data_IF_372445561961
#
_entry.id   IF_372445561961
#
_cell.length_a   1.000
_cell.length_b   1.000
_cell.length_c   1.000
_cell.angle_alpha   90.00
_cell.angle_beta   90.00
_cell.angle_gamma   90.00
#
_symmetry.space_group_name_H-M   'P 1'
#
loop_
_entity.id
_entity.type
_entity.pdbx_description
1 polymer ?
#
# COMPACT_ATOMS: atom_id res chain seq x y z
N UNK A 1 0.23 5.45 18.32
CA UNK A 1 1.60 5.61 17.94
C UNK A 1 1.79 5.21 16.50
N UNK A 2 0.84 3.85 16.30
CA UNK A 2 1.29 3.54 14.56
C UNK A 2 0.17 4.11 13.73
N UNK A 3 -0.31 5.25 13.65
CA UNK A 3 -0.88 5.85 12.87
C UNK A 3 -0.22 6.21 11.40
N UNK A 4 -0.38 5.67 10.33
CA UNK A 4 0.46 5.93 9.37
C UNK A 4 0.20 7.08 8.91
N UNK A 5 -0.66 8.36 8.94
CA UNK A 5 -0.69 9.69 8.55
C UNK A 5 0.08 10.38 9.53
N UNK A 6 0.01 9.97 10.82
CA UNK A 6 1.15 10.96 11.48
C UNK A 6 2.21 10.89 11.21
N UNK A 7 2.75 11.98 10.42
CA UNK A 7 4.03 12.49 10.12
C UNK A 7 4.66 13.67 11.38
N UNK A 8 4.24 13.83 11.97
CA UNK A 8 4.87 14.70 13.31
C UNK A 8 4.42 14.52 14.52
N UNK A 9 5.72 14.61 15.07
CA UNK A 9 5.34 14.33 17.14
C UNK A 9 6.10 15.06 17.50
N UNK A 10 5.77 15.91 18.56
CA UNK A 10 6.32 16.23 19.40
C UNK A 10 6.31 15.83 21.12
N UNK A 11 7.15 15.82 22.01
CA UNK A 11 7.02 15.09 23.44
C UNK A 11 7.58 16.35 24.31
N UNK A 12 6.96 16.61 25.35
CA UNK A 12 7.30 17.38 26.58
C UNK A 12 7.22 16.89 28.14
N UNK A 13 8.28 16.75 28.99
CA UNK A 13 8.62 16.17 30.49
C UNK A 13 8.48 17.14 31.20
N UNK A 14 7.92 17.02 32.18
CA UNK A 14 7.61 18.30 33.11
C UNK A 14 7.80 17.50 34.61
N UNK A 15 8.75 17.97 35.73
CA UNK A 15 8.71 17.17 37.10
C UNK A 15 7.17 17.42 37.86
N UNK A 16 6.61 17.25 38.49
CA UNK A 16 5.31 17.14 39.62
C UNK A 16 5.42 17.02 40.23
N UNK A 17 6.03 17.59 41.60
CA UNK A 17 6.33 17.29 42.67
C UNK A 17 7.15 15.90 42.68
N UNK A 18 7.23 14.67 43.21
CA UNK A 18 7.84 13.27 42.75
C UNK A 18 7.53 12.71 41.65
N UNK A 19 6.73 12.94 40.77
CA UNK A 19 6.50 12.42 39.61
C UNK A 19 6.82 12.87 38.40
N UNK A 20 7.28 12.67 36.91
CA UNK A 20 7.24 12.83 36.10
C UNK A 20 5.98 12.76 35.29
N UNK A 21 5.45 13.40 34.32
CA UNK A 21 4.38 13.92 33.62
C UNK A 21 5.22 13.98 31.92
N UNK A 22 4.79 13.07 30.86
CA UNK A 22 4.99 13.14 29.71
C UNK A 22 3.84 12.75 28.99
N UNK A 23 3.99 14.34 27.86
CA UNK A 23 3.00 14.35 27.03
C UNK A 23 3.66 14.24 25.60
N UNK A 24 3.14 13.61 24.86
CA UNK A 24 3.47 13.60 23.07
C UNK A 24 2.34 13.71 22.50
N UNK A 25 2.03 14.63 21.63
CA UNK A 25 1.09 15.20 20.48
C UNK A 25 2.06 14.70 19.20
N UNK A 26 0.77 13.94 18.64
CA UNK A 26 0.94 13.94 17.21
C UNK A 26 0.00 14.13 16.09
N UNK A 27 0.50 14.85 14.62
CA UNK A 27 -0.34 15.05 13.92
C UNK A 27 0.03 14.61 12.51
N UNK A 28 -1.31 14.66 11.43
CA UNK A 28 -2.62 14.54 11.93
C UNK A 28 -2.85 13.41 12.96
N UNK A 29 -4.09 13.78 13.83
CA UNK A 29 -4.41 12.62 15.04
C UNK A 29 -5.28 11.92 14.38
N UNK A 30 -5.34 10.68 14.88
CA UNK A 30 -6.22 9.18 14.61
C UNK A 30 -7.83 9.73 14.92
N UNK A 31 -8.44 8.69 13.63
CA UNK A 31 -9.78 9.26 13.33
C UNK A 31 -10.49 8.04 14.07
N UNK A 32 -11.67 8.25 14.91
CA UNK A 32 -12.38 6.63 15.25
C UNK A 32 -13.00 6.28 14.40
N UNK A 33 -12.91 4.83 14.36
CA UNK A 33 -13.70 3.72 13.39
C UNK A 33 -12.78 3.64 12.20
N UNK A 34 -11.44 4.42 12.08
CA UNK A 34 -10.73 4.31 10.84
C UNK A 34 -9.25 3.26 10.96
N UNK A 35 -9.29 2.30 9.99
CA UNK A 35 -7.51 1.47 10.16
C UNK A 35 -6.52 2.29 10.24
N UNK A 36 -5.39 2.26 11.45
CA UNK A 36 -4.26 2.84 11.80
C UNK A 36 -3.13 2.75 10.50
N UNK A 37 -3.65 1.77 9.74
CA UNK A 37 -2.54 1.68 8.68
C UNK A 37 -3.01 0.55 7.22
N UNK A 38 -2.63 0.55 6.05
CA UNK A 38 -3.29 -0.33 5.53
C UNK A 38 -2.23 -1.05 5.69
N UNK A 39 -2.88 -2.54 5.90
CA UNK A 39 -2.12 -4.05 5.59
C UNK A 39 -1.66 -4.09 4.63
N UNK A 40 -0.54 -4.63 4.48
CA UNK A 40 0.33 -4.41 3.41
C UNK A 40 2.08 -4.33 3.35
N UNK A 41 3.06 -5.00 2.22
CA UNK A 41 4.44 -4.92 2.06
C UNK A 41 4.57 -3.84 2.95
N UNK A 42 5.94 -3.71 3.75
CA UNK A 42 6.23 -2.31 4.09
C UNK A 42 6.66 -1.45 2.74
N UNK A 43 6.02 -0.35 2.83
CA UNK A 43 6.41 1.06 1.72
C UNK A 43 5.76 0.36 0.30
N UNK A 44 5.11 -0.25 0.41
CA UNK A 44 3.97 -0.80 -1.11
C UNK A 44 3.40 0.55 -1.56
N UNK A 45 2.79 1.32 0.00
CA UNK A 45 1.95 2.54 -0.60
C UNK A 45 2.43 3.75 0.07
N UNK A 46 3.49 4.01 -0.01
CA UNK A 46 4.01 5.49 0.16
C UNK A 46 3.10 6.42 -0.37
N UNK A 47 2.74 7.44 0.21
CA UNK A 47 1.49 8.30 -0.43
C UNK A 47 2.26 9.72 0.15
N UNK A 48 2.69 10.14 -0.92
CA UNK A 48 3.53 11.95 -0.75
C UNK A 48 3.24 12.95 -2.62
N UNK A 49 2.24 13.58 -2.64
CA UNK A 49 2.59 14.59 -3.48
C UNK A 49 3.58 14.60 -5.10
N UNK A 50 4.77 14.85 -3.59
CA UNK A 50 6.15 14.73 -4.18
C UNK A 50 6.70 13.04 -4.66
N UNK A 51 5.81 12.04 -4.45
CA UNK A 51 6.21 10.74 -3.99
C UNK A 51 6.78 10.69 -2.91
N UNK A 52 7.36 9.06 -2.64
CA UNK A 52 7.62 8.61 -1.43
C UNK A 52 8.88 8.05 -1.55
N UNK A 53 9.71 7.72 -0.42
CA UNK A 53 10.74 6.49 -0.50
C UNK A 53 10.47 5.50 0.58
N UNK A 54 11.15 4.65 0.29
CA UNK A 54 11.83 3.66 1.97
C UNK A 54 12.92 3.68 2.44
N UNK A 55 12.61 3.61 3.59
CA UNK A 55 13.65 3.41 4.76
C UNK A 55 13.48 2.66 6.00
N UNK A 56 13.59 2.11 6.26
CA UNK A 56 13.80 0.84 7.52
C UNK A 56 12.62 0.48 7.70
N UNK A 57 11.86 -0.06 6.24
CA UNK A 57 10.36 -0.33 6.17
C UNK A 57 9.18 1.25 6.48
N UNK A 58 9.80 2.41 6.38
CA UNK A 58 8.81 3.36 6.59
C UNK A 58 8.81 4.56 5.27
N UNK A 59 8.04 5.04 5.25
CA UNK A 59 7.79 6.11 4.07
C UNK A 59 8.27 7.32 4.70
N UNK A 60 9.16 7.73 3.58
CA UNK A 60 9.41 8.91 4.07
C UNK A 60 9.70 10.01 2.60
N UNK A 61 9.16 11.55 2.33
CA UNK A 61 9.42 12.32 1.57
C UNK A 61 10.39 12.67 1.30
N UNK A 62 10.50 12.74 -0.25
CA UNK A 62 11.34 13.25 -0.82
C UNK A 62 12.19 14.52 -0.52
N UNK A 63 11.24 15.31 0.12
CA UNK A 63 11.79 16.51 0.78
C UNK A 63 12.53 16.66 2.21
N UNK A 64 11.91 15.23 2.80
CA UNK A 64 12.59 15.23 4.07
C UNK A 64 14.05 14.71 3.68
N UNK A 65 14.28 13.88 2.36
CA UNK A 65 15.24 13.36 1.97
C UNK A 65 16.53 14.61 2.06
N UNK A 66 15.90 15.56 0.84
CA UNK A 66 16.69 16.94 0.93
C UNK A 66 16.91 17.61 1.60
N UNK A 67 16.03 17.78 3.16
CA UNK A 67 16.59 18.67 4.31
C UNK A 67 17.52 17.47 4.93
N UNK A 68 17.86 16.54 5.00
CA UNK A 68 18.47 15.50 5.67
C UNK A 68 18.52 14.40 5.00
N UNK A 69 19.42 14.65 4.28
CA UNK A 69 20.26 13.49 2.86
C UNK A 69 20.97 12.29 3.76
N UNK A 70 21.58 12.41 4.90
CA UNK A 70 21.94 11.45 6.14
C UNK A 70 20.79 10.46 6.39
N UNK A 71 19.46 11.08 6.21
CA UNK A 71 18.52 10.26 7.00
C UNK A 71 18.13 9.52 5.70
N UNK A 72 18.65 9.25 4.67
CA UNK A 72 18.13 9.19 3.28
C UNK A 72 19.15 8.10 2.49
N UNK A 73 20.10 7.97 3.46
CA UNK A 73 20.96 7.86 2.59
C UNK A 73 20.49 5.96 1.94
N UNK A 74 19.99 4.68 2.20
CA UNK A 74 19.58 4.08 2.43
C UNK A 74 18.02 3.96 1.50
N UNK A 75 17.63 5.03 1.43
CA UNK A 75 16.18 5.04 0.67
C UNK A 75 15.86 4.86 -0.39
N UNK A 76 15.12 3.87 -0.53
CA UNK A 76 14.83 3.63 -2.39
C UNK A 76 13.66 3.46 -2.75
N UNK A 77 13.09 3.85 -4.07
CA UNK A 77 11.96 3.33 -4.65
C UNK A 77 11.54 2.22 -4.55
N UNK A 78 10.31 1.12 -3.37
CA UNK A 78 9.92 0.03 -3.44
C UNK A 78 8.33 0.01 -4.28
N UNK A 79 8.01 1.36 -4.89
CA UNK A 79 6.69 0.89 -5.41
C UNK A 79 6.74 0.08 -6.66
N UNK A 80 5.73 -0.75 -5.85
CA UNK A 80 5.22 -1.84 -7.62
C UNK A 80 3.56 -1.21 -8.17
N UNK A 81 4.05 -0.70 -9.33
CA UNK A 81 2.85 -0.24 -10.21
C UNK A 81 1.88 -1.69 -10.34
N UNK A 82 0.31 -1.82 -10.06
CA UNK A 82 -0.81 -2.96 -10.67
C UNK A 82 -1.17 -2.39 -11.47
N UNK A 83 -2.09 -3.26 -12.41
CA UNK A 83 -3.07 -3.42 -13.37
C UNK A 83 -2.57 -2.56 -14.33
N UNK A 84 -1.64 -2.67 -14.99
CA UNK A 84 -0.26 -1.80 -16.01
C UNK A 84 -0.68 -0.81 -16.34
N UNK A 85 -0.22 -0.27 -14.68
CA UNK A 85 0.57 0.95 -14.17
C UNK A 85 2.12 1.31 -14.51
N UNK A 86 2.76 2.68 -14.72
CA UNK A 86 3.85 2.91 -15.12
C UNK A 86 4.65 3.62 -14.28
N UNK A 87 5.84 3.23 -13.35
CA UNK A 87 6.22 3.59 -12.86
C UNK A 87 7.50 4.53 -13.30
N UNK A 88 7.12 5.69 -12.91
CA UNK A 88 8.24 6.52 -12.77
C UNK A 88 9.19 6.62 -11.76
N UNK A 89 10.15 6.17 -11.77
CA UNK A 89 11.06 5.82 -11.08
C UNK A 89 12.02 7.32 -9.77
N UNK A 90 11.88 8.37 -10.88
CA UNK A 90 12.91 9.51 -10.50
C UNK A 90 11.61 9.88 -9.06
N UNK A 91 10.82 9.79 -9.49
CA UNK A 91 9.51 10.61 -8.42
C UNK A 91 8.85 9.65 -7.68
N UNK A 92 9.33 7.92 -7.79
CA UNK A 92 8.76 7.16 -7.34
C UNK A 92 7.06 6.95 -7.05
N UNK A 93 6.71 7.58 -8.35
CA UNK A 93 5.08 7.33 -8.93
C UNK A 93 4.74 6.22 -9.79
N UNK A 94 3.87 5.98 -9.14
CA UNK A 94 2.74 4.99 -11.10
C UNK A 94 1.63 6.17 -11.66
N UNK A 95 2.03 6.26 -13.08
CA UNK A 95 0.36 6.46 -13.63
C UNK A 95 -0.07 5.17 -14.28
N UNK A 96 -1.25 5.36 -13.45
CA UNK A 96 -2.37 4.17 -13.65
C UNK A 96 -3.12 4.04 -14.92
N UNK A 97 -3.54 2.92 -15.36
CA UNK A 97 -4.12 3.09 -16.55
C UNK A 97 -6.36 3.85 -16.10
N UNK A 98 -6.18 4.06 -17.04
CA UNK A 98 -8.06 4.07 -16.66
C UNK A 98 -8.92 2.71 -16.26
N UNK A 99 -9.23 3.21 -15.33
CA UNK A 99 -10.11 2.40 -13.86
C UNK A 99 -9.48 1.84 -12.77
N UNK A 100 -8.58 2.00 -12.97
CA UNK A 100 -7.58 1.99 -11.86
C UNK A 100 -7.14 3.36 -10.99
N UNK A 101 -6.98 3.55 -10.15
CA UNK A 101 -5.95 4.28 -9.00
C UNK A 101 -5.51 3.89 -7.69
N UNK A 102 -5.19 5.00 -6.40
CA UNK A 102 -4.18 4.24 -5.36
C UNK A 102 -2.93 4.53 -6.02
N UNK A 103 -2.00 5.36 -5.21
CA UNK A 103 -0.08 5.04 -5.62
C UNK A 103 0.09 4.23 -6.85
N UNK A 104 -0.45 2.74 -5.98
CA UNK A 104 0.13 1.80 -7.00
C UNK A 104 -0.91 0.97 -7.72
N UNK A 105 -1.65 1.71 -7.70
CA UNK A 105 -2.83 1.86 -9.28
C UNK A 105 -3.44 0.23 -8.59
N UNK A 106 -3.20 -0.07 -7.68
CA UNK A 106 -4.02 -1.46 -7.70
C UNK A 106 -5.65 -1.25 -6.87
N UNK A 107 -6.29 0.20 -6.77
CA UNK A 107 -7.47 0.20 -6.22
C UNK A 107 -8.43 0.63 -7.67
N UNK A 108 -9.37 0.87 -7.43
CA UNK A 108 -10.41 1.18 -8.39
C UNK A 108 -10.70 2.86 -8.55
N UNK A 109 -10.38 3.46 -9.91
CA UNK A 109 -11.26 4.49 -9.87
C UNK A 109 -12.80 4.86 -9.52
N UNK A 110 -12.63 4.93 -8.03
CA UNK A 110 -14.02 5.71 -7.39
C UNK A 110 -13.88 6.48 -6.39
N UNK A 111 -15.02 6.96 -5.76
CA UNK A 111 -15.38 8.07 -5.24
C UNK A 111 -15.06 7.25 -3.56
N UNK A 112 -14.50 7.61 -2.68
CA UNK A 112 -13.89 6.49 -1.60
C UNK A 112 -15.17 7.48 -0.38
N UNK A 113 -15.77 8.55 -0.39
CA UNK A 113 -16.59 9.36 0.02
C UNK A 113 -18.30 8.94 -0.63
N UNK A 114 -19.45 8.55 0.26
CA UNK A 114 -20.67 8.34 -0.04
C UNK A 114 -21.32 10.39 -0.75
N UNK A 115 -20.33 11.02 -0.57
CA UNK A 115 -21.21 12.69 -0.44
C UNK A 115 -20.29 13.38 -1.37
N UNK A 116 -19.70 12.22 -2.20
CA UNK A 116 -19.41 13.39 -3.86
C UNK A 116 -20.39 12.85 -4.72
N UNK A 117 -20.71 14.42 -5.43
CA UNK A 117 -21.55 14.23 -6.27
C UNK A 117 -23.06 14.59 -5.45
N UNK A 118 -23.15 14.91 -4.51
CA UNK A 118 -24.55 15.35 -3.60
C UNK A 118 -24.61 15.99 -3.08
N UNK A 119 -25.82 16.79 -2.70
CA UNK A 119 -26.04 17.62 -1.39
C UNK A 119 -27.22 16.63 -0.06
N UNK A 120 -26.78 17.15 0.66
CA UNK A 120 -25.43 18.10 1.41
C UNK A 120 -23.94 16.88 1.15
N UNK A 121 -22.89 17.64 1.02
CA UNK A 121 -21.80 16.80 0.76
C UNK A 121 -21.38 17.69 -0.38
N UNK A 122 -20.40 16.94 -1.39
CA UNK A 122 -19.41 17.14 -2.51
C UNK A 122 -19.87 18.08 -3.71
N UNK A 123 -20.84 18.05 -3.72
CA UNK A 123 -21.96 18.25 -5.02
C UNK A 123 -21.44 18.55 -6.31
N UNK A 124 -20.05 19.03 -6.45
CA UNK A 124 -19.71 19.40 -7.63
C UNK A 124 -17.96 19.32 -7.38
N UNK A 125 -17.51 19.36 -8.51
CA UNK A 125 -15.79 20.13 -8.85
C UNK A 125 -15.87 21.00 -7.90
N UNK A 126 -16.85 22.29 -7.96
CA UNK A 126 -15.74 23.36 -7.27
C UNK A 126 -15.85 22.54 -5.92
N UNK A 127 -15.69 21.80 -5.43
CA UNK A 127 -15.69 21.39 -3.57
C UNK A 127 -14.41 20.94 -3.86
N UNK A 128 -13.61 20.31 -4.50
CA UNK A 128 -12.26 19.77 -5.15
C UNK A 128 -11.14 20.10 -4.32
N UNK A 129 -11.29 21.81 -4.52
CA UNK A 129 -10.18 22.41 -3.78
C UNK A 129 -10.42 22.91 -2.11
N UNK A 130 -11.17 22.24 -1.45
CA UNK A 130 -11.70 22.32 -0.22
C UNK A 130 -11.01 21.73 0.57
N UNK A 131 -10.55 21.97 1.74
CA UNK A 131 -10.04 21.73 2.70
C UNK A 131 -8.51 21.44 2.61
N UNK A 132 -7.71 22.12 1.97
CA UNK A 132 -6.34 21.92 1.01
C UNK A 132 -6.29 20.58 0.04
N UNK A 133 -7.11 20.50 -0.76
CA UNK A 133 -7.26 19.42 -1.95
C UNK A 133 -7.57 18.39 -1.22
N UNK A 134 -7.83 18.31 -0.10
CA UNK A 134 -8.11 16.51 0.64
C UNK A 134 -9.58 16.23 -0.03
N UNK A 135 -10.71 17.13 -0.50
CA UNK A 135 -11.77 16.34 -1.41
C UNK A 135 -11.33 15.67 -2.58
N UNK A 136 -10.50 16.25 -3.35
CA UNK A 136 -9.40 15.81 -4.21
C UNK A 136 -9.05 14.97 -4.24
N UNK A 137 -7.85 15.06 -3.36
CA UNK A 137 -6.98 13.56 -3.41
C UNK A 137 -7.27 12.31 -2.15
N UNK A 138 -8.29 12.40 -1.63
CA UNK A 138 -8.77 11.26 -0.96
C UNK A 138 -10.41 10.84 -0.92
N UNK A 139 -10.94 11.86 -0.84
CA UNK A 139 -12.26 11.48 -0.51
C UNK A 139 -13.39 10.92 -2.41
N UNK A 140 -13.26 12.22 -2.69
CA UNK A 140 -13.71 12.19 -4.29
C UNK A 140 -13.15 12.38 -5.86
N UNK A 141 -12.03 11.54 -5.77
CA UNK A 141 -10.78 11.45 -6.73
C UNK A 141 -11.65 10.78 -8.09
N UNK A 142 -12.65 10.19 -8.19
CA UNK A 142 -13.28 10.22 -9.51
C UNK A 142 -14.01 11.62 -9.60
N UNK A 143 -14.84 11.95 -8.80
CA UNK A 143 -15.18 13.15 -9.46
C UNK A 143 -14.84 14.77 -9.33
N UNK A 144 -13.28 14.44 -8.69
CA UNK A 144 -12.34 15.42 -9.20
C UNK A 144 -11.65 15.27 -10.08
N UNK A 145 -11.85 14.51 -11.18
CA UNK A 145 -10.99 13.87 -12.11
C UNK A 145 -9.51 13.21 -11.57
N UNK A 146 -9.44 13.31 -10.33
CA UNK A 146 -7.77 12.90 -9.57
C UNK A 146 -7.71 11.42 -10.16
N UNK A 147 -8.72 10.40 -10.99
CA UNK A 147 -8.57 9.66 -11.67
C UNK A 147 -9.40 8.99 -12.59
N UNK A 148 -9.00 8.34 -13.67
CA UNK A 148 -10.01 8.27 -14.72
C UNK A 148 -11.08 7.20 -15.07
N UNK A 149 -12.62 6.89 -15.29
CA UNK A 149 -12.71 5.54 -15.04
C UNK A 149 -12.99 4.91 -16.19
N UNK A 150 -13.27 3.61 -16.21
CA UNK A 150 -13.37 3.29 -17.86
C UNK A 150 -14.82 3.93 -17.97
N UNK A 151 -14.69 3.96 -19.25
CA UNK A 151 -15.41 5.06 -20.22
C UNK A 151 -15.79 4.48 -21.86
N UNK A 152 -17.19 4.20 -22.85
CA UNK A 152 -17.33 3.75 -23.78
C UNK A 152 -15.55 4.37 -25.11
N UNK A 153 -15.68 5.54 -24.84
CA UNK A 153 -14.86 6.84 -25.21
C UNK A 153 -13.44 6.52 -24.86
N UNK A 154 -13.07 5.44 -24.14
CA UNK A 154 -11.54 5.30 -23.86
C UNK A 154 -10.67 4.91 -24.84
N UNK A 155 -9.51 5.32 -24.98
CA UNK A 155 -8.32 4.96 -26.33
C UNK A 155 -7.88 4.20 -25.57
N UNK A 156 -7.89 2.56 -26.37
CA UNK A 156 -7.50 1.49 -26.22
C UNK A 156 -5.99 1.58 -25.23
N UNK A 157 -5.07 2.79 -25.83
CA UNK A 157 -3.74 2.71 -25.23
C UNK A 157 -3.65 3.35 -23.75
N UNK A 158 -4.86 3.43 -22.89
CA UNK A 158 -4.72 3.73 -21.65
C UNK A 158 -5.83 2.53 -21.08
N UNK A 159 -6.49 1.26 -21.27
CA UNK A 159 -6.93 0.44 -20.41
C UNK A 159 -5.82 -0.19 -20.47
N UNK A 160 -6.40 -0.81 -19.11
CA UNK A 160 -5.51 -2.27 -18.92
C UNK A 160 -6.59 -3.86 -19.08
N UNK A 161 -5.64 -4.35 -20.06
CA UNK A 161 -6.03 -5.74 -20.35
C UNK A 161 -7.72 -5.49 -20.79
N UNK A 162 -7.58 -4.52 -22.17
CA UNK A 162 -9.49 -4.50 -22.52
C UNK A 162 -10.27 -3.98 -21.92
N UNK A 163 -9.47 -3.60 -20.59
CA UNK A 163 -10.29 -2.17 -19.36
C UNK A 163 -11.19 -3.16 -18.24
N UNK A 164 -10.73 -4.28 -18.11
CA UNK A 164 -11.03 -5.12 -17.63
C UNK A 164 -10.75 -5.02 -16.00
N UNK A 165 -11.75 -5.00 -15.54
CA UNK A 165 -11.38 -4.69 -13.68
C UNK A 165 -11.77 -5.50 -12.41
N UNK A 166 -10.68 -5.74 -11.60
CA UNK A 166 -11.43 -6.29 -10.34
C UNK A 166 -11.31 -5.83 -9.07
N UNK A 167 -12.86 -6.96 -8.33
CA UNK A 167 -13.13 -6.42 -6.82
C UNK A 167 -11.53 -5.82 -6.52
N UNK A 168 -11.79 -5.41 -5.18
CA UNK A 168 -11.33 -4.97 -4.36
C UNK A 168 -10.43 -5.54 -3.23
N UNK A 169 -9.25 -5.39 -3.13
CA UNK A 169 -8.48 -6.44 -2.98
C UNK A 169 -7.86 -7.44 -4.33
N UNK A 170 -8.42 -7.40 -5.40
CA UNK A 170 -7.06 -8.23 -6.31
C UNK A 170 -7.29 -7.03 -7.59
N UNK A 171 -5.84 -7.63 -8.08
CA UNK A 171 -5.65 -7.05 -9.04
C UNK A 171 -5.58 -8.09 -10.52
N UNK A 172 -4.81 -7.63 -11.52
CA UNK A 172 -4.69 -8.05 -13.12
C UNK A 172 -3.32 -8.88 -13.08
N UNK A 173 -3.52 -10.26 -13.15
CA UNK A 173 -2.66 -10.91 -14.02
C UNK A 173 -2.54 -10.80 -15.21
N UNK A 174 -1.09 -10.37 -15.17
CA UNK A 174 -0.84 -9.66 -16.83
C UNK A 174 0.12 -10.60 -17.71
N UNK A 175 0.43 -11.48 -16.63
CA UNK A 175 1.02 -13.13 -16.88
C UNK A 175 0.19 -13.76 -17.74
N UNK A 176 -1.02 -13.96 -17.66
CA UNK A 176 -1.87 -14.77 -18.29
C UNK A 176 -3.07 -14.00 -19.70
N UNK A 177 -3.04 -14.70 -20.25
CA UNK A 177 -3.87 -14.41 -21.70
C UNK A 177 -5.17 -14.99 -21.56
N UNK A 178 -6.12 -14.95 -21.40
CA UNK A 178 -6.82 -13.55 -21.27
C UNK A 178 -6.51 -13.22 -19.41
N UNK A 179 -6.28 -12.05 -19.21
CA UNK A 179 -6.22 -11.32 -17.83
C UNK A 179 -6.77 -11.85 -17.00
N UNK A 180 -6.29 -12.50 -15.81
CA UNK A 180 -7.47 -13.05 -14.47
C UNK A 180 -6.72 -11.85 -13.66
N UNK A 181 -8.45 -12.09 -12.71
CA UNK A 181 -8.16 -11.32 -11.18
C UNK A 181 -7.19 -12.19 -10.39
N UNK A 182 -6.20 -11.87 -9.65
CA UNK A 182 -5.66 -12.52 -8.35
C UNK A 182 -5.43 -11.72 -7.36
N UNK A 183 -5.51 -12.42 -5.97
CA UNK A 183 -5.53 -11.66 -4.86
C UNK A 183 -4.22 -10.93 -4.73
N UNK A 184 -4.27 -9.73 -4.29
CA UNK A 184 -3.51 -8.88 -3.97
C UNK A 184 -2.76 -8.84 -2.85
N UNK A 185 -1.92 -9.66 -2.73
CA UNK A 185 -0.93 -10.09 -1.42
C UNK A 185 0.70 -8.86 -1.45
N UNK A 186 0.98 -8.76 -0.35
CA UNK A 186 0.19 -8.38 1.17
C UNK A 186 -1.11 -6.87 0.87
N UNK A 187 -2.15 -7.01 1.43
CA UNK A 187 -3.00 -6.29 1.13
C UNK A 187 -4.64 -6.68 2.14
N UNK A 188 -5.63 -5.72 2.12
CA UNK A 188 -6.35 -6.14 3.33
C UNK A 188 -7.22 -7.69 3.20
N UNK A 189 -7.08 -8.42 2.60
CA UNK A 189 -7.80 -9.37 2.90
C UNK A 189 -6.23 -11.04 2.86
N UNK A 190 -5.07 -10.24 3.05
CA UNK A 190 -4.69 -11.35 2.80
C UNK A 190 -3.66 -11.96 4.35
N UNK A 191 -4.16 -11.40 5.70
CA UNK A 191 -4.27 -11.82 6.64
C UNK A 191 -5.02 -13.04 6.94
N UNK A 192 -5.59 -14.01 6.08
CA UNK A 192 -6.03 -14.95 6.39
C UNK A 192 -4.65 -16.30 5.18
N UNK A 193 -3.74 -15.58 4.65
CA UNK A 193 -3.30 -16.59 3.91
C UNK A 193 -1.78 -17.25 4.23
N UNK A 194 -1.06 -16.27 5.47
CA UNK A 194 0.28 -16.70 5.90
C UNK A 194 0.50 -17.77 6.25
N UNK A 195 -0.67 -18.50 6.87
CA UNK A 195 -0.09 -19.58 7.29
C UNK A 195 -0.29 -21.55 6.52
N UNK A 196 -0.83 -21.33 5.45
CA UNK A 196 -0.57 -22.13 4.69
C UNK A 196 0.66 -22.37 3.63
N UNK A 197 0.89 -21.32 3.59
CA UNK A 197 2.42 -21.61 2.86
C UNK A 197 3.57 -21.85 3.54
N UNK A 198 3.73 -21.35 4.87
CA UNK A 198 4.87 -21.81 6.05
C UNK A 198 4.57 -23.01 6.48
N UNK A 199 3.48 -23.74 6.78
CA UNK A 199 3.45 -24.94 7.21
C UNK A 199 3.40 -26.07 6.03
N UNK A 200 3.39 -25.57 4.09
CA UNK A 200 3.68 -26.47 3.19
C UNK A 200 5.52 -26.75 3.28
N UNK A 201 6.29 -25.65 3.47
CA UNK A 201 7.39 -25.41 3.73
C UNK A 201 8.26 -26.28 5.06
N UNK A 202 7.77 -25.99 5.83
CA UNK A 202 8.27 -26.13 7.30
C UNK A 202 8.09 -28.04 7.16
N UNK A 203 6.95 -28.73 7.23
CA UNK A 203 6.57 -30.01 6.66
C UNK A 203 7.73 -30.72 5.47
N UNK A 204 7.53 -30.04 4.31
CA UNK A 204 8.31 -30.66 3.60
C UNK A 204 10.41 -30.72 3.88
N UNK A 205 10.31 -29.75 4.70
CA UNK A 205 11.97 -29.51 5.50
C UNK A 205 12.27 -30.79 6.24
N UNK A 206 10.99 -31.13 6.87
CA UNK A 206 10.97 -31.83 8.24
C UNK A 206 10.83 -33.36 7.28
N UNK A 207 9.77 -33.51 6.55
CA UNK A 207 10.12 -35.03 6.16
C UNK A 207 11.27 -35.35 4.76
N UNK A 208 12.77 -34.24 4.38
CA UNK A 208 13.78 -34.49 4.37
C UNK A 208 14.48 -34.96 5.02
N UNK A 209 14.71 -34.06 6.23
CA UNK A 209 15.41 -34.59 7.27
C UNK A 209 15.01 -35.95 7.84
N UNK A 210 13.77 -36.83 8.13
CA UNK A 210 13.58 -37.81 8.22
C UNK A 210 13.77 -39.02 7.47
N UNK A 211 14.23 -38.97 5.76
CA UNK A 211 14.57 -39.22 5.10
C UNK A 211 16.15 -39.36 5.09
N UNK A 212 16.71 -38.50 5.21
CA UNK A 212 18.18 -38.16 4.93
C UNK A 212 18.56 -39.24 6.57
N UNK A 213 17.65 -39.59 8.06
CA UNK A 213 17.78 -39.72 9.18
C UNK A 213 17.94 -41.62 8.56
N UNK A 214 16.78 -42.00 8.00
CA UNK A 214 16.70 -43.45 7.65
C UNK A 214 17.61 -43.94 6.62
N UNK A 215 17.83 -43.44 5.65
CA UNK A 215 19.13 -43.52 4.81
C UNK A 215 20.64 -43.55 5.56
N UNK A 216 20.72 -42.41 6.49
CA UNK A 216 22.01 -43.08 7.32
C UNK A 216 21.98 -44.32 8.17
N UNK A 217 20.96 -44.80 9.18
CA UNK A 217 20.11 -45.73 9.55
C UNK A 217 20.72 -46.94 9.11
N UNK A 218 20.22 -46.79 7.67
CA UNK A 218 20.31 -47.99 6.50
C UNK A 218 21.78 -48.18 6.11
N UNK A 219 22.46 -47.46 6.01
CA UNK A 219 23.84 -47.50 5.88
C UNK A 219 25.25 -47.51 6.31
N UNK A 220 24.80 -47.18 7.96
CA UNK A 220 25.54 -47.83 9.10
C UNK A 220 25.22 -49.11 9.59
N UNK A 221 24.68 -49.64 9.09
CA UNK A 221 24.40 -51.19 9.47
C UNK A 221 25.28 -51.89 8.48
N UNK A 222 25.52 -51.64 7.41
CA UNK A 222 26.20 -52.48 6.34
C UNK A 222 27.70 -52.50 6.49
N UNK A 223 28.41 -51.86 7.67
CA UNK A 223 30.03 -51.90 8.02
C UNK A 223 30.13 -52.67 8.99
N UNK A 224 29.69 -53.64 9.64
CA UNK A 224 29.92 -54.38 10.74
C UNK A 224 29.64 -55.71 10.36
#
# INVERSE_FOLDING_TARGET
>A
MAWAESKRLGCGIKLCGMRYLIVCHYYPGAIKGVQMFQVGKPCSLCIEEDGALCKDKLCVSHEMCKRRPKICESASCSLKCQNCGRLNKTSCQCTCADGWDSPDCSKLCEDEHVRCGVKPGFPSKAACSLSNYAVAKKYCRKMCESCAPVTNDTTTNHLCCEGRLCEKGYVLDLERKPCRCTLLCPGPLCDFMEDESSALKYNFIYLILQIIVLYFIKNTNYSL
#
